data_IF_180663699262
#
_entry.id   IF_180663699262
#
_cell.length_a   1.000
_cell.length_b   1.000
_cell.length_c   1.000
_cell.angle_alpha   90.00
_cell.angle_beta   90.00
_cell.angle_gamma   90.00
#
_symmetry.space_group_name_H-M   'P 1'
#
loop_
_entity.id
_entity.type
_entity.pdbx_description
1 polymer ?
#
# COMPACT_ATOMS: atom_id res chain seq x y z
N UNK A 1 -42.69 -7.66 -2.73
CA UNK A 1 -41.99 -6.71 -4.32
C UNK A 1 -40.57 -6.43 -3.68
N UNK A 2 -39.62 -7.26 -4.10
CA UNK A 2 -38.05 -6.90 -4.37
C UNK A 2 -37.76 -5.76 -4.52
N UNK A 3 -37.10 -4.68 -4.76
CA UNK A 3 -36.68 -3.49 -4.76
C UNK A 3 -35.40 -4.11 -5.51
N UNK A 4 -35.40 -4.08 -7.00
CA UNK A 4 -34.67 -4.14 -7.52
C UNK A 4 -33.58 -2.72 -7.89
N UNK A 5 -32.51 -2.47 -6.74
CA UNK A 5 -32.19 -1.87 -6.44
C UNK A 5 -31.09 -1.47 -7.21
N UNK A 6 -30.43 -0.93 -8.20
CA UNK A 6 -29.16 -0.98 -8.61
C UNK A 6 -28.01 -1.18 -7.60
N UNK A 7 -27.38 -2.12 -7.27
CA UNK A 7 -26.15 -2.38 -6.24
C UNK A 7 -24.73 -1.36 -6.70
N UNK A 8 -24.46 -0.34 -5.84
CA UNK A 8 -23.48 0.63 -6.22
C UNK A 8 -21.96 0.37 -5.48
N UNK A 9 -21.06 0.42 -6.06
CA UNK A 9 -20.17 0.35 -5.72
C UNK A 9 -19.52 1.00 -4.02
N UNK A 10 -20.52 1.63 -3.63
CA UNK A 10 -20.30 2.60 -2.25
C UNK A 10 -20.77 1.08 -1.62
N UNK A 11 -22.58 0.64 -2.01
CA UNK A 11 -22.50 0.05 -1.50
C UNK A 11 -22.18 -1.57 -0.51
N UNK A 12 -21.23 -2.09 -1.75
CA UNK A 12 -20.74 -3.20 -1.27
C UNK A 12 -19.14 -2.86 -0.72
N UNK A 13 -18.85 -1.70 -0.71
CA UNK A 13 -17.81 -1.06 0.46
C UNK A 13 -18.47 -0.27 1.76
N UNK A 14 -19.58 -0.61 1.53
CA UNK A 14 -20.22 -0.36 3.10
C UNK A 14 -19.95 -1.60 3.96
N UNK A 15 -20.64 -2.76 3.28
CA UNK A 15 -20.94 -3.81 3.35
C UNK A 15 -19.61 -4.21 4.39
N UNK A 16 -18.50 -4.49 3.01
CA UNK A 16 -16.88 -4.90 3.29
C UNK A 16 -16.46 -4.63 4.68
N UNK A 17 -16.99 -2.64 4.95
CA UNK A 17 -16.67 -1.68 5.93
C UNK A 17 -17.15 -2.47 7.32
N UNK A 18 -18.44 -3.14 7.37
CA UNK A 18 -19.48 -3.17 8.42
C UNK A 18 -19.16 -4.61 9.18
N UNK A 19 -18.50 -5.72 7.61
CA UNK A 19 -18.51 -6.70 8.48
C UNK A 19 -17.34 -7.30 8.96
N UNK A 20 -16.08 -6.35 8.64
CA UNK A 20 -14.47 -6.37 9.47
C UNK A 20 -13.56 -7.23 8.29
N UNK A 21 -14.66 -7.12 7.01
CA UNK A 21 -14.05 -7.85 5.67
C UNK A 21 -12.48 -6.92 5.45
N UNK A 22 -12.28 -5.55 5.61
CA UNK A 22 -11.57 -5.07 5.10
C UNK A 22 -10.21 -5.05 5.98
N UNK A 23 -11.01 -5.26 7.33
CA UNK A 23 -9.83 -5.08 8.25
C UNK A 23 -8.49 -6.25 8.22
N UNK A 24 -9.90 -7.86 8.10
CA UNK A 24 -8.99 -8.78 7.91
C UNK A 24 -8.06 -8.80 6.41
N UNK A 25 -8.32 -8.49 5.32
CA UNK A 25 -7.25 -8.33 4.21
C UNK A 25 -6.45 -7.38 4.95
N UNK A 26 -6.17 -5.97 5.20
CA UNK A 26 -5.43 -5.02 5.61
C UNK A 26 -4.49 -5.84 6.46
N UNK A 27 -4.90 -6.92 7.59
CA UNK A 27 -4.11 -7.59 8.57
C UNK A 27 -3.52 -8.79 7.32
N UNK A 28 -3.93 -9.01 6.47
CA UNK A 28 -2.99 -10.24 5.83
C UNK A 28 -2.25 -9.47 4.80
N UNK A 29 -2.44 -8.21 4.54
CA UNK A 29 -1.59 -7.35 4.01
C UNK A 29 -0.14 -7.42 4.80
N UNK A 30 -0.51 -6.74 5.72
CA UNK A 30 0.32 -6.57 6.84
C UNK A 30 1.10 -7.79 7.28
N UNK A 31 0.61 -9.12 7.60
CA UNK A 31 1.18 -10.27 7.61
C UNK A 31 2.14 -10.36 6.69
N UNK A 32 1.73 -10.45 5.44
CA UNK A 32 2.50 -10.39 3.82
C UNK A 32 4.15 -9.95 4.15
N UNK A 33 3.96 -8.26 4.22
CA UNK A 33 4.81 -7.81 3.89
C UNK A 33 5.75 -7.99 5.66
N UNK A 34 5.81 -8.00 6.39
CA UNK A 34 6.37 -8.39 7.60
C UNK A 34 6.84 -9.86 7.50
N UNK A 35 6.37 -10.41 6.48
CA UNK A 35 6.51 -11.92 6.26
C UNK A 35 8.10 -11.97 4.51
N UNK A 36 7.84 -10.91 3.93
CA UNK A 36 8.51 -10.26 2.76
C UNK A 36 9.94 -10.17 3.57
N UNK A 37 11.34 -11.11 3.00
CA UNK A 37 12.46 -11.12 3.49
C UNK A 37 13.17 -10.47 2.31
N UNK A 38 12.68 -10.38 1.01
CA UNK A 38 13.22 -8.73 0.08
C UNK A 38 13.45 -7.37 0.60
N UNK A 39 12.32 -7.05 1.19
CA UNK A 39 12.29 -5.94 1.54
C UNK A 39 12.27 -6.03 2.75
N UNK A 40 12.81 -6.65 4.16
CA UNK A 40 13.64 -6.88 5.05
C UNK A 40 15.18 -6.38 4.61
N UNK A 41 15.75 -7.71 3.75
CA UNK A 41 17.32 -7.60 3.34
C UNK A 41 17.36 -6.18 2.64
N UNK A 42 16.43 -5.46 2.06
CA UNK A 42 16.68 -4.30 1.36
C UNK A 42 16.55 -3.43 2.66
N UNK A 43 15.94 -3.41 3.45
CA UNK A 43 16.09 -2.30 4.95
C UNK A 43 17.37 -2.75 5.63
N UNK A 44 17.89 -3.62 5.82
CA UNK A 44 18.81 -4.08 6.56
C UNK A 44 20.00 -3.13 5.71
N UNK A 45 20.33 -3.64 4.48
CA UNK A 45 21.27 -3.08 3.92
C UNK A 45 21.23 -1.39 3.58
N UNK A 46 19.98 -1.15 3.77
CA UNK A 46 20.19 0.77 4.02
C UNK A 46 20.37 1.35 4.98
N UNK A 47 20.04 0.32 6.42
CA UNK A 47 20.55 0.19 7.35
C UNK A 47 22.49 0.49 7.50
N UNK A 48 22.82 -0.43 6.71
CA UNK A 48 24.52 -0.76 6.62
C UNK A 48 25.41 0.21 6.30
N UNK A 49 24.33 1.09 5.18
CA UNK A 49 24.97 2.34 4.07
C UNK A 49 24.81 3.47 4.98
N UNK A 50 23.63 3.50 6.03
CA UNK A 50 22.99 5.27 6.59
C UNK A 50 24.59 5.72 6.81
N UNK A 51 24.60 6.88 6.26
CA UNK A 51 25.31 7.98 7.01
C UNK A 51 25.51 8.31 8.01
N UNK A 52 24.46 8.17 8.52
CA UNK A 52 24.53 8.25 10.25
C UNK A 52 25.01 7.44 10.83
N UNK A 53 25.13 5.98 10.85
CA UNK A 53 25.54 5.17 11.09
C UNK A 53 27.20 4.75 10.65
N UNK A 54 27.69 5.50 9.80
CA UNK A 54 28.86 5.88 8.98
C UNK A 54 29.45 6.92 9.25
N UNK A 55 29.48 7.59 9.80
CA UNK A 55 29.95 9.35 10.49
C UNK A 55 30.67 8.95 11.68
N UNK A 56 32.12 9.13 11.97
CA UNK A 56 32.64 9.43 12.81
C UNK A 56 32.20 9.89 14.03
N UNK A 57 32.27 9.74 14.79
CA UNK A 57 31.72 9.82 16.40
C UNK A 57 30.38 9.45 16.48
N UNK A 58 29.66 8.41 15.75
CA UNK A 58 28.15 7.85 15.74
C UNK A 58 28.06 6.88 17.06
N UNK A 59 29.35 6.99 17.20
CA UNK A 59 29.74 5.30 18.93
C UNK A 59 29.90 6.64 20.08
N UNK A 60 29.73 7.75 19.79
CA UNK A 60 29.39 8.58 20.99
C UNK A 60 28.45 9.11 21.37
N UNK A 61 27.28 8.71 20.53
CA UNK A 61 26.29 9.02 20.70
C UNK A 61 25.49 7.95 21.39
N UNK A 62 23.91 8.62 22.14
CA UNK A 62 23.11 7.66 22.79
C UNK A 62 22.51 6.85 21.49
N UNK A 63 21.65 5.49 22.17
CA UNK A 63 21.01 4.67 21.24
C UNK A 63 19.94 5.11 21.03
N UNK A 64 19.77 5.99 21.91
CA UNK A 64 18.16 7.23 21.22
C UNK A 64 18.21 7.79 20.10
N UNK A 65 19.46 8.73 19.96
CA UNK A 65 19.61 9.85 19.22
C UNK A 65 20.05 9.29 17.70
N UNK A 66 20.31 7.80 18.07
CA UNK A 66 21.10 7.12 16.72
C UNK A 66 19.87 6.29 15.99
N UNK A 67 18.95 6.25 16.60
CA UNK A 67 17.91 5.48 16.39
C UNK A 67 16.46 6.44 15.67
N UNK A 68 16.73 7.29 16.00
CA UNK A 68 15.96 8.71 15.65
C UNK A 68 16.45 9.25 14.29
N UNK A 69 17.96 9.72 14.64
CA UNK A 69 18.92 10.19 13.36
C UNK A 69 18.41 9.33 11.83
N UNK A 70 18.70 7.98 12.55
CA UNK A 70 18.93 7.14 11.48
C UNK A 70 17.16 6.71 10.76
N UNK A 71 16.25 6.90 11.56
CA UNK A 71 14.62 7.36 11.38
C UNK A 71 14.70 8.41 10.91
N UNK A 72 15.07 9.28 11.01
CA UNK A 72 15.13 10.69 10.20
C UNK A 72 15.53 10.41 8.63
N UNK A 73 16.98 9.53 8.56
CA UNK A 73 17.42 9.41 7.11
C UNK A 73 16.84 8.23 6.47
N UNK A 74 16.37 7.14 6.77
CA UNK A 74 15.26 6.16 6.08
C UNK A 74 14.05 5.97 6.02
N UNK A 75 13.45 6.85 6.46
CA UNK A 75 11.89 6.30 6.92
C UNK A 75 11.39 6.38 5.57
N UNK A 76 11.46 7.49 4.93
CA UNK A 76 10.86 7.92 3.25
C UNK A 76 10.72 6.90 2.76
N UNK A 77 11.89 6.37 2.50
CA UNK A 77 12.74 5.53 1.65
C UNK A 77 12.40 4.19 1.69
N UNK A 78 12.09 3.64 3.07
CA UNK A 78 11.98 2.19 3.60
C UNK A 78 10.13 2.40 3.58
N UNK A 79 9.29 3.27 3.66
CA UNK A 79 8.30 3.65 3.49
C UNK A 79 7.72 3.32 2.21
N UNK A 80 8.07 4.40 1.33
CA UNK A 80 8.35 3.91 -0.22
C UNK A 80 8.38 3.14 -0.58
N UNK A 81 9.18 2.15 -0.62
CA UNK A 81 9.66 0.70 -0.78
C UNK A 81 8.28 -0.26 -0.62
N UNK A 82 8.10 0.35 1.36
CA UNK A 82 6.93 -0.88 1.20
C UNK A 82 5.65 -0.15 0.69
N UNK A 83 5.15 0.99 0.69
CA UNK A 83 3.72 1.42 0.08
C UNK A 83 4.16 0.61 -1.60
N UNK A 84 5.14 0.59 -2.55
CA UNK A 84 5.53 -0.17 -3.41
C UNK A 84 4.84 -1.49 -3.31
N UNK A 85 5.23 -2.74 -2.84
CA UNK A 85 5.26 -3.62 -2.41
C UNK A 85 3.46 -3.93 -2.11
N UNK A 86 3.25 -3.09 -1.10
CA UNK A 86 1.99 -3.31 -0.64
C UNK A 86 0.97 -3.00 -2.35
N UNK A 87 1.22 -1.77 -2.81
CA UNK A 87 0.37 -1.60 -4.18
C UNK A 87 1.18 -3.31 -5.24
N UNK A 88 2.17 -3.38 -5.42
CA UNK A 88 1.79 -4.94 -5.83
C UNK A 88 1.38 -6.17 -5.49
N UNK A 89 1.18 -6.01 -4.00
CA UNK A 89 0.61 -7.06 -3.54
C UNK A 89 -1.33 -7.07 -3.94
N UNK A 90 -1.82 -5.91 -3.76
CA UNK A 90 -3.39 -5.33 -3.87
C UNK A 90 -3.43 -5.90 -5.39
N UNK A 91 -2.89 -5.25 -6.35
CA UNK A 91 -2.56 -5.51 -8.05
C UNK A 91 -2.49 -7.20 -8.50
N UNK A 92 -1.87 -7.63 -7.58
CA UNK A 92 -1.77 -9.12 -8.22
C UNK A 92 -2.63 -9.89 -8.55
N UNK A 93 -2.75 -10.19 -9.85
CA UNK A 93 -3.75 -11.38 -9.89
C UNK A 93 -3.73 -12.76 -10.05
N UNK A 94 -2.66 -13.46 -9.29
CA UNK A 94 -2.42 -14.74 -8.95
C UNK A 94 -2.43 -14.89 -7.53
N UNK A 95 -2.19 -13.91 -6.37
CA UNK A 95 -2.19 -14.29 -4.91
C UNK A 95 -3.58 -13.27 -4.43
N UNK A 96 -2.69 -12.65 -3.38
CA UNK A 96 -4.23 -11.88 -2.58
C UNK A 96 -4.83 -10.69 -3.17
N UNK A 97 -4.42 -10.30 -4.13
CA UNK A 97 -5.10 -9.45 -5.05
C UNK A 97 -6.36 -10.33 -5.71
N UNK A 98 -6.19 -11.39 -5.81
CA UNK A 98 -7.40 -12.17 -6.35
C UNK A 98 -8.00 -12.47 -5.12
N UNK A 99 -7.87 -12.82 -4.03
CA UNK A 99 -8.47 -12.73 -3.11
C UNK A 99 -9.42 -11.72 -2.30
N UNK A 100 -8.38 -10.30 -3.13
CA UNK A 100 -9.77 -9.25 -2.84
C UNK A 100 -10.58 -9.02 -3.88
N UNK A 101 -10.29 -9.62 -5.10
CA UNK A 101 -11.37 -9.39 -5.91
C UNK A 101 -12.56 -10.50 -6.28
N UNK A 102 -12.05 -11.80 -5.42
CA UNK A 102 -12.89 -12.80 -5.08
C UNK A 102 -14.22 -12.36 -3.88
N UNK A 103 -13.61 -11.24 -2.90
CA UNK A 103 -13.90 -11.11 -2.20
C UNK A 103 -15.18 -9.92 -2.33
N UNK A 104 -14.80 -9.18 -2.84
CA UNK A 104 -15.53 -7.77 -3.70
C UNK A 104 -17.02 -8.31 -4.37
N UNK A 105 -16.57 -9.58 -5.50
CA UNK A 105 -17.19 -9.78 -6.65
C UNK A 105 -18.64 -10.85 -5.62
N UNK A 106 -17.94 -11.26 -4.52
CA UNK A 106 -18.97 -12.45 -3.56
C UNK A 106 -19.82 -11.62 -2.93
N UNK A 107 -19.64 -10.55 -2.20
CA UNK A 107 -20.40 -9.51 -1.59
C UNK A 107 -21.29 -8.66 -2.73
N UNK A 108 -20.75 -8.20 -3.65
CA UNK A 108 -21.63 -8.01 -4.79
C UNK A 108 -22.62 -8.69 -5.28
N UNK A 109 -22.22 -10.22 -5.44
CA UNK A 109 -23.50 -11.16 -5.92
C UNK A 109 -24.40 -11.75 -4.56
N UNK A 110 -23.98 -11.36 -3.35
CA UNK A 110 -24.98 -11.42 -2.22
C UNK A 110 -25.54 -10.19 -2.07
N UNK A 111 -25.64 -9.08 -1.96
CA UNK A 111 -26.22 -8.29 -2.40
C UNK A 111 -26.96 -7.88 -3.50
N UNK A 112 -27.00 -8.28 -4.53
CA UNK A 112 -27.35 -8.21 -5.96
C UNK A 112 -28.48 -9.83 -6.04
N UNK A 113 -28.55 -10.28 -4.95
CA UNK A 113 -29.69 -11.43 -4.75
C UNK A 113 -29.49 -12.59 -5.94
N UNK A 114 -27.64 -12.71 -6.01
CA UNK A 114 -26.94 -13.61 -6.93
C UNK A 114 -26.57 -15.08 -6.30
N UNK A 115 -26.52 -14.99 -4.95
CA UNK A 115 -25.69 -15.67 -4.35
C UNK A 115 -26.02 -17.03 -4.87
N UNK A 116 -24.90 -17.95 -4.86
CA UNK A 116 -25.38 -19.73 -5.66
C UNK A 116 -25.65 -20.18 -4.33
N UNK A 117 -26.75 -21.24 -4.51
CA UNK A 117 -27.52 -21.57 -3.58
C UNK A 117 -26.34 -22.76 -2.95
N UNK A 118 -26.54 -22.49 -1.67
CA UNK A 118 -25.76 -23.36 -0.70
C UNK A 118 -25.88 -24.67 -0.68
N UNK A 119 -26.97 -25.12 -1.28
CA UNK A 119 -26.96 -26.97 -2.10
C UNK A 119 -27.63 -26.22 -3.36
N UNK A 120 -26.72 -27.70 -3.72
CA UNK A 120 -27.52 -28.02 -4.93
C UNK A 120 -28.87 -29.10 -4.76
N UNK A 121 -29.80 -29.01 -5.28
CA UNK A 121 -30.45 -29.88 -5.20
C UNK A 121 -30.11 -31.01 -5.50
N UNK A 122 -30.20 -32.36 -5.15
CA UNK A 122 -29.49 -33.71 -5.73
C UNK A 122 -30.16 -34.35 -6.87
N UNK A 123 -30.78 -33.82 -7.60
CA UNK A 123 -31.11 -34.10 -8.91
C UNK A 123 -31.17 -33.67 -10.29
N UNK A 124 -29.45 -33.26 -10.07
CA UNK A 124 -29.35 -32.35 -11.62
C UNK A 124 -27.98 -33.38 -12.21
N UNK A 125 -28.16 -34.69 -11.73
CA UNK A 125 -28.04 -36.02 -12.97
C UNK A 125 -28.87 -37.12 -13.51
N UNK A 126 -28.83 -37.46 -14.83
CA UNK A 126 -29.46 -38.66 -15.52
C UNK A 126 -30.64 -38.03 -16.72
N UNK A 127 -30.49 -38.03 -18.26
CA UNK A 127 -31.15 -38.60 -19.12
C UNK A 127 -31.99 -37.24 -19.90
N UNK A 128 -31.73 -37.24 -20.84
CA UNK A 128 -31.36 -38.67 -21.74
C UNK A 128 -30.91 -37.79 -23.43
N UNK A 129 -30.22 -38.82 -23.90
CA UNK A 129 -30.38 -39.04 -25.24
C UNK A 129 -29.22 -38.36 -26.24
N UNK A 130 -28.37 -38.75 -27.14
CA UNK A 130 -27.75 -39.77 -27.78
C UNK A 130 -28.61 -40.31 -28.84
N UNK A 131 -27.59 -39.73 -30.34
CA UNK A 131 -28.18 -40.37 -31.79
C UNK A 131 -26.72 -39.43 -32.13
N UNK A 132 -26.45 -39.93 -33.33
CA UNK A 132 -25.73 -41.00 -34.36
C UNK A 132 -24.51 -40.53 -35.19
N UNK A 133 -23.25 -41.53 -35.05
CA UNK A 133 -22.52 -41.54 -35.86
C UNK A 133 -21.80 -40.39 -37.07
N UNK A 134 -21.02 -40.72 -37.87
CA UNK A 134 -20.04 -41.35 -38.33
C UNK A 134 -18.84 -40.38 -39.57
N UNK A 135 -17.24 -41.27 -39.32
CA UNK A 135 -16.25 -40.55 -40.33
C UNK A 135 -16.75 -40.56 -41.78
N UNK A 136 -16.49 -39.47 -42.58
CA UNK A 136 -15.52 -40.20 -43.79
C UNK A 136 -13.77 -39.20 -43.86
N UNK A 137 -12.87 -39.73 -43.33
CA UNK A 137 -11.63 -39.63 -44.27
C UNK A 137 -12.08 -39.14 -45.64
N UNK A 138 -11.43 -38.44 -46.42
CA UNK A 138 -9.63 -38.74 -47.71
C UNK A 138 -8.70 -37.30 -47.63
N UNK A 139 -7.96 -37.39 -48.44
CA UNK A 139 -6.84 -37.19 -48.39
C UNK A 139 -7.00 -36.06 -49.78
N UNK A 140 -5.95 -35.21 -50.14
CA UNK A 140 -5.92 -33.75 -51.48
C UNK A 140 -4.46 -33.10 -51.02
N UNK A 141 -3.38 -33.63 -51.63
CA UNK A 141 -2.43 -32.94 -51.96
C UNK A 141 -1.65 -31.96 -53.04
N UNK A 142 -1.56 -30.72 -52.99
CA UNK A 142 -1.82 -29.91 -53.76
C UNK A 142 -0.94 -28.84 -54.09
N UNK A 143 0.30 -29.30 -54.36
CA UNK A 143 1.58 -27.88 -54.66
C UNK A 143 1.31 -26.94 -55.24
N UNK A 144 1.77 -25.77 -55.21
CA UNK A 144 1.40 -24.39 -56.14
C UNK A 144 2.08 -23.43 -55.73
N UNK A 145 3.33 -23.06 -56.50
CA UNK A 145 4.64 -22.44 -56.29
C UNK A 145 4.37 -20.74 -57.53
N UNK A 146 4.34 -19.57 -57.27
CA UNK A 146 4.73 -18.25 -57.77
C UNK A 146 4.29 -17.47 -57.24
N UNK A 147 4.85 -16.45 -56.97
CA UNK A 147 6.49 -15.25 -57.02
C UNK A 147 4.98 -14.34 -57.79
N UNK A 148 5.98 -13.02 -57.24
CA UNK A 148 5.78 -11.71 -57.99
C UNK A 148 4.68 -10.89 -57.96
N UNK A 149 4.70 -9.65 -57.72
CA UNK A 149 5.64 -8.22 -57.45
C UNK A 149 4.75 -6.73 -57.48
N UNK A 150 4.58 -6.02 -56.76
CA UNK A 150 4.47 -4.79 -56.89
C UNK A 150 2.90 -3.83 -57.36
N UNK A 151 2.54 -3.12 -57.08
CA UNK A 151 3.21 -1.38 -56.18
C UNK A 151 2.23 -0.62 -56.12
N UNK A 152 2.37 0.17 -55.05
CA UNK A 152 1.75 1.31 -55.28
C UNK A 152 0.90 2.01 -54.24
N UNK A 153 1.63 2.91 -53.23
CA UNK A 153 1.84 4.02 -52.56
C UNK A 153 0.22 4.64 -52.38
N UNK A 154 0.16 5.03 -50.80
CA UNK A 154 0.52 6.60 -50.32
C UNK A 154 0.22 6.49 -48.70
N UNK A 155 0.90 7.08 -48.78
CA UNK A 155 1.05 8.07 -47.57
C UNK A 155 0.48 9.47 -47.31
N UNK A 156 0.02 10.45 -46.60
CA UNK A 156 1.37 10.59 -45.59
C UNK A 156 0.60 10.89 -44.28
N UNK A 157 0.93 10.89 -43.13
CA UNK A 157 1.74 11.38 -42.00
C UNK A 157 1.07 12.77 -42.04
N UNK A 158 0.14 13.10 -40.65
CA UNK A 158 0.48 14.49 -40.49
C UNK A 158 0.34 14.45 -38.80
N UNK A 159 1.38 15.38 -38.14
CA UNK A 159 1.39 15.45 -36.31
C UNK A 159 0.38 16.32 -36.07
N UNK A 160 -0.18 16.02 -34.82
CA UNK A 160 -0.79 16.97 -33.52
C UNK A 160 -0.82 17.10 -32.37
N UNK A 161 0.25 17.09 -31.13
CA UNK A 161 0.31 17.88 -30.35
C UNK A 161 -0.78 18.74 -29.93
N UNK A 162 -1.41 18.26 -28.82
CA UNK A 162 -1.03 19.15 -27.75
C UNK A 162 -1.55 18.32 -26.06
N UNK A 163 -0.91 18.38 -25.52
CA UNK A 163 -1.13 19.29 -24.08
C UNK A 163 -2.71 18.57 -23.45
N UNK A 164 -2.44 17.93 -22.33
CA UNK A 164 -3.51 18.23 -20.89
C UNK A 164 -2.56 18.38 -19.80
N UNK A 165 -3.49 19.77 -19.09
CA UNK A 165 -2.02 20.13 -18.04
C UNK A 165 -2.41 19.27 -16.82
N UNK A 166 -1.08 18.97 -15.98
CA UNK A 166 -0.62 18.36 -14.42
C UNK A 166 -0.92 19.45 -13.86
N UNK A 167 -2.32 19.16 -12.51
CA UNK A 167 -2.82 19.78 -11.70
C UNK A 167 -2.02 19.07 -10.67
N UNK A 168 -0.79 19.86 -10.16
CA UNK A 168 0.16 20.10 -9.03
C UNK A 168 -0.81 20.95 -7.91
N UNK A 169 -1.18 20.54 -6.87
CA UNK A 169 -1.56 21.21 -5.93
C UNK A 169 -0.70 21.44 -4.73
N UNK A 170 -0.09 22.45 -4.70
CA UNK A 170 1.25 22.87 -4.12
C UNK A 170 0.83 23.42 -2.91
N UNK A 171 1.93 22.73 -1.93
CA UNK A 171 2.04 23.49 -0.18
C UNK A 171 2.65 24.85 -0.16
N UNK A 172 1.92 26.01 0.27
CA UNK A 172 2.09 27.10 0.97
C UNK A 172 1.53 27.88 1.91
N UNK A 173 2.11 28.24 3.10
CA UNK A 173 1.55 29.22 3.47
C UNK A 173 0.06 28.64 4.34
N UNK A 174 -0.15 28.74 5.49
CA UNK A 174 -0.85 29.55 6.59
C UNK A 174 0.19 29.42 7.93
N UNK A 175 1.15 30.31 8.44
CA UNK A 175 1.45 30.67 9.61
C UNK A 175 1.48 32.20 9.30
N UNK A 176 1.31 32.57 10.68
CA UNK A 176 1.09 34.03 10.99
C UNK A 176 0.09 34.51 11.06
N UNK A 177 -0.21 34.68 11.85
CA UNK A 177 -0.67 36.26 12.63
C UNK A 177 -1.59 36.32 13.89
N UNK A 178 -1.44 36.45 15.05
CA UNK A 178 -2.27 36.47 16.16
C UNK A 178 -1.61 36.87 17.40
N UNK A 179 -0.61 37.56 17.59
CA UNK A 179 0.06 38.40 18.24
C UNK A 179 -0.97 39.50 19.28
N UNK A 180 -0.96 39.99 20.46
CA UNK A 180 -2.06 40.88 21.02
C UNK A 180 -2.53 40.33 22.20
N UNK A 181 -2.07 40.56 23.53
CA UNK A 181 -2.00 41.59 24.59
C UNK A 181 -2.89 41.07 25.10
N UNK A 182 -3.05 41.37 26.60
CA UNK A 182 -2.33 42.34 27.53
C UNK A 182 -2.26 41.84 29.02
N UNK A 183 -0.89 42.12 29.37
CA UNK A 183 -0.83 42.27 31.40
C UNK A 183 -2.21 42.15 32.21
N UNK A 184 -1.83 41.29 33.36
CA UNK A 184 -1.49 41.95 34.64
C UNK A 184 -0.72 41.57 35.76
N UNK A 185 0.19 42.17 36.31
CA UNK A 185 1.15 42.44 37.54
C UNK A 185 0.00 41.69 38.80
N UNK A 186 1.15 40.88 40.16
CA UNK A 186 1.05 41.15 40.96
C UNK A 186 2.07 39.89 41.64
N UNK A 187 3.69 40.23 42.11
CA UNK A 187 4.32 41.07 43.31
C UNK A 187 4.51 39.58 44.52
N UNK A 188 5.79 39.67 44.62
CA UNK A 188 6.65 38.89 45.92
C UNK A 188 5.67 37.61 46.24
N UNK A 189 6.97 36.73 46.68
CA UNK A 189 7.99 36.38 47.91
C UNK A 189 9.10 36.34 47.70
N UNK A 190 10.12 36.55 48.11
CA UNK A 190 11.34 36.22 48.47
C UNK A 190 11.98 35.68 49.43
N UNK A 191 12.46 34.29 49.93
CA UNK A 191 13.32 34.34 50.95
C UNK A 191 13.92 32.34 50.73
N UNK A 192 15.26 32.32 51.26
CA UNK A 192 16.35 31.53 50.68
C UNK A 192 16.60 30.20 50.98
N UNK A 193 17.93 29.41 50.58
CA UNK A 193 18.20 28.49 51.01
C UNK A 193 19.16 28.51 52.46
N UNK A 194 18.66 27.90 53.44
CA UNK A 194 19.67 27.69 54.17
C UNK A 194 20.65 27.05 54.33
N UNK A 195 21.51 27.92 54.91
CA UNK A 195 23.43 27.36 54.45
C UNK A 195 23.74 27.46 56.88
N UNK A 196 24.44 26.08 56.56
CA UNK A 196 25.63 25.99 57.62
C UNK A 196 25.19 24.64 59.27
N UNK A 197 25.65 24.39 59.48
CA UNK A 197 27.15 23.93 59.70
C UNK A 197 28.37 23.19 59.04
N UNK A 198 29.44 23.78 59.16
CA UNK A 198 30.87 22.99 59.11
C UNK A 198 31.01 23.23 60.83
N UNK A 199 31.60 22.11 60.86
CA UNK A 199 32.32 21.37 62.41
C UNK A 199 34.12 20.73 62.10
N UNK A 200 34.70 21.74 62.55
CA UNK A 200 35.96 21.24 62.42
C UNK A 200 37.10 20.35 62.82
N UNK A 201 37.86 19.59 62.53
CA UNK A 201 38.99 18.78 62.95
C UNK A 201 40.33 19.01 62.00
N UNK A 202 41.15 19.89 62.23
CA UNK A 202 42.02 19.75 62.45
C UNK A 202 43.07 18.53 62.95
N UNK A 203 44.05 17.82 62.76
CA UNK A 203 45.30 17.55 63.10
C UNK A 203 46.03 16.90 62.75
N UNK A 204 47.16 17.44 62.61
CA UNK A 204 48.70 16.75 62.42
C UNK A 204 49.76 15.51 61.72
N UNK A 205 50.54 15.51 60.78
CA UNK A 205 51.64 15.66 61.13
C UNK A 205 51.84 13.69 61.61
N UNK A 206 52.75 13.07 60.96
CA UNK A 206 54.27 13.54 60.27
C UNK A 206 54.60 12.47 59.34
#
# INVERSE_FOLDING_TARGET
MGSSSVITPEDVLESLMNDGTIDALRLKIINQLKANEELKKTTIKMAEQSKVLNTPGAEKQTKRELFDALRQELETQVLEKASKSVWELILDNNGLGKEINHTVERVFCKLSGREPPLFLPPDANEKANDKEKEKVREKGKGKGKGKGKETAASDPHEKEKSNSASKKRSFSELNEQGEGEDHQVAAKSDEPPAVVPEEDSQVLKT
#
